data_IF_127679503252
#
_entry.id   IF_127679503252
#
_cell.length_a   1.000
_cell.length_b   1.000
_cell.length_c   1.000
_cell.angle_alpha   90.00
_cell.angle_beta   90.00
_cell.angle_gamma   90.00
#
_symmetry.space_group_name_H-M   'P 1'
#
loop_
_entity.id
_entity.type
_entity.pdbx_description
1 polymer ?
#
# COMPACT_ATOMS: atom_id res chain seq x y z
N UNK A 1 -3.65 -41.91 40.93
CA UNK A 1 -3.53 -41.83 42.58
C UNK A 1 -1.98 -41.50 42.82
N UNK A 2 -1.32 -40.41 43.10
CA UNK A 2 -1.46 -40.26 44.09
C UNK A 2 -1.55 -38.55 44.49
N UNK A 3 -2.11 -37.95 45.90
CA UNK A 3 -2.03 -37.01 46.82
C UNK A 3 -0.83 -36.57 47.24
N UNK A 4 -0.03 -35.36 47.66
CA UNK A 4 -0.64 -34.65 48.71
C UNK A 4 0.30 -32.80 49.06
N UNK A 5 0.50 -31.65 49.54
CA UNK A 5 -1.09 -31.13 50.02
C UNK A 5 -1.13 -29.28 49.43
N UNK A 6 -1.93 -29.00 50.07
CA UNK A 6 -1.71 -27.39 50.42
C UNK A 6 -1.33 -26.33 50.96
N UNK A 7 -0.46 -25.21 50.83
CA UNK A 7 -0.85 -23.99 52.19
C UNK A 7 -1.25 -22.64 51.56
N UNK A 8 -2.18 -22.12 51.88
CA UNK A 8 -2.78 -21.23 52.70
C UNK A 8 -1.83 -19.55 52.49
N UNK A 9 -3.30 -18.71 51.92
CA UNK A 9 -4.25 -17.51 52.40
C UNK A 9 -2.49 -16.57 52.65
N UNK A 10 -2.90 -15.39 52.58
CA UNK A 10 -4.00 -14.53 52.84
C UNK A 10 -4.28 -13.49 51.89
N UNK A 11 -5.55 -12.78 52.44
CA UNK A 11 -6.18 -11.37 51.88
C UNK A 11 -5.98 -10.35 52.68
N UNK A 12 -6.09 -9.35 52.41
CA UNK A 12 -6.25 -7.85 53.18
C UNK A 12 -7.03 -6.72 52.15
N UNK A 13 -8.23 -6.66 52.38
CA UNK A 13 -9.22 -5.48 52.26
C UNK A 13 -8.72 -4.73 52.86
N UNK A 14 -8.52 -3.27 52.70
CA UNK A 14 -9.05 -2.40 53.24
C UNK A 14 -9.89 -1.47 52.45
N UNK A 15 -10.98 -0.59 53.18
CA UNK A 15 -11.98 0.41 52.77
C UNK A 15 -11.62 1.94 53.17
N UNK A 16 -12.31 2.92 52.39
CA UNK A 16 -13.17 3.91 52.62
C UNK A 16 -12.42 5.43 53.48
N UNK A 17 -12.54 6.55 53.01
CA UNK A 17 -13.21 7.86 53.51
C UNK A 17 -14.00 8.97 52.67
N UNK A 18 -14.73 8.71 53.39
CA UNK A 18 -15.82 10.02 52.26
C UNK A 18 -14.86 11.63 52.96
N UNK A 19 -15.33 12.72 52.70
CA UNK A 19 -15.65 13.74 53.08
C UNK A 19 -15.59 15.00 51.91
N UNK A 20 -16.03 15.59 51.68
CA UNK A 20 -17.91 16.28 51.95
C UNK A 20 -17.33 17.76 52.17
N UNK A 21 -17.93 19.04 51.61
CA UNK A 21 -18.34 20.26 51.88
C UNK A 21 -18.22 20.83 50.37
N UNK A 22 -19.98 21.65 50.23
CA UNK A 22 -20.26 22.83 49.77
C UNK A 22 -19.81 24.33 49.41
N UNK A 23 -20.70 24.25 48.14
CA UNK A 23 -20.77 25.52 47.78
C UNK A 23 -19.83 27.13 48.30
N UNK A 24 -19.72 27.55 47.05
CA UNK A 24 -19.86 29.33 47.12
C UNK A 24 -20.31 29.90 45.62
N UNK A 25 -21.65 30.51 45.55
CA UNK A 25 -22.23 31.40 44.84
C UNK A 25 -21.50 32.60 44.20
N UNK A 26 -21.12 33.07 43.00
CA UNK A 26 -20.75 34.63 42.39
C UNK A 26 -21.46 34.44 41.34
N UNK A 27 -21.94 35.59 41.53
CA UNK A 27 -22.36 35.99 39.87
C UNK A 27 -21.73 37.56 39.53
N UNK A 28 -21.25 37.72 38.53
CA UNK A 28 -21.59 39.39 37.85
C UNK A 28 -20.26 39.34 36.56
N UNK A 29 -20.79 39.58 35.11
CA UNK A 29 -20.52 40.13 34.72
C UNK A 29 -19.09 40.58 33.72
N UNK A 30 -19.54 40.63 32.26
CA UNK A 30 -18.97 41.24 31.18
C UNK A 30 -17.47 40.81 30.47
N UNK A 31 -17.15 39.70 29.93
CA UNK A 31 -16.75 40.66 28.51
C UNK A 31 -17.04 39.12 27.35
N UNK A 32 -17.20 39.53 26.36
CA UNK A 32 -17.37 38.47 25.29
C UNK A 32 -15.67 37.67 24.75
N UNK A 33 -15.37 36.76 25.59
CA UNK A 33 -14.73 36.07 24.85
C UNK A 33 -14.83 35.59 23.87
N UNK A 34 -14.22 35.26 22.79
CA UNK A 34 -14.17 34.56 21.85
C UNK A 34 -13.84 33.47 22.09
N UNK A 35 -14.51 32.32 21.89
CA UNK A 35 -14.55 30.69 21.95
C UNK A 35 -13.83 30.39 20.89
N UNK A 36 -12.54 30.78 20.63
CA UNK A 36 -12.04 29.59 20.00
C UNK A 36 -12.49 28.06 19.65
N UNK A 37 -12.69 27.89 18.78
CA UNK A 37 -12.97 26.47 19.05
C UNK A 37 -11.88 25.32 18.39
N UNK A 38 -10.96 25.36 19.65
CA UNK A 38 -10.04 23.89 19.38
C UNK A 38 -10.92 22.59 18.73
N UNK A 39 -11.10 23.21 17.12
CA UNK A 39 -11.13 22.25 16.45
C UNK A 39 -9.84 21.35 16.20
N UNK A 40 -9.28 20.42 16.67
CA UNK A 40 -8.56 19.44 16.25
C UNK A 40 -8.75 18.88 15.06
N UNK A 41 -8.40 20.32 13.86
CA UNK A 41 -9.02 20.10 12.71
C UNK A 41 -7.86 18.55 12.67
N UNK A 42 -8.79 17.23 12.16
CA UNK A 42 -8.54 16.18 11.70
C UNK A 42 -8.14 17.01 10.05
N UNK A 43 -6.83 17.11 9.80
CA UNK A 43 -6.17 17.55 9.09
C UNK A 43 -5.82 16.36 7.56
N UNK A 44 -7.50 16.28 7.20
CA UNK A 44 -8.44 15.67 6.24
C UNK A 44 -7.22 16.19 5.09
N UNK A 45 -6.52 15.54 4.69
CA UNK A 45 -5.40 15.56 3.18
C UNK A 45 -6.67 15.47 2.28
N UNK A 46 -6.82 16.62 1.89
CA UNK A 46 -7.57 17.41 0.70
C UNK A 46 -6.85 17.25 -0.73
N UNK A 47 -6.21 16.01 -0.72
CA UNK A 47 -5.74 15.45 -2.12
C UNK A 47 -6.32 14.14 -2.46
N UNK A 48 -6.43 14.19 -3.50
CA UNK A 48 -6.93 12.88 -4.19
C UNK A 48 -6.11 11.53 -3.85
N UNK A 49 -5.29 12.37 -4.03
CA UNK A 49 -3.30 11.08 -3.80
C UNK A 49 -2.97 10.97 -2.19
N UNK A 50 -2.58 9.88 -2.45
CA UNK A 50 -2.01 9.09 -1.30
C UNK A 50 -0.59 9.44 -0.59
N UNK A 51 -0.47 9.67 0.60
CA UNK A 51 0.63 10.33 1.24
C UNK A 51 1.73 8.88 1.54
N UNK A 52 2.66 9.06 1.79
CA UNK A 52 3.53 7.62 1.97
C UNK A 52 4.58 8.35 3.43
N UNK A 53 4.08 8.78 4.05
CA UNK A 53 4.32 9.31 5.45
C UNK A 53 3.73 8.74 6.07
N UNK A 54 3.94 8.40 7.53
CA UNK A 54 3.09 6.73 8.68
C UNK A 54 1.70 6.84 8.90
N UNK A 55 1.38 8.36 8.64
CA UNK A 55 -0.55 8.05 8.43
C UNK A 55 -0.84 7.90 7.22
N UNK A 56 -0.39 8.33 5.95
CA UNK A 56 -0.31 7.92 4.87
C UNK A 56 -0.56 6.66 4.63
N UNK A 57 0.46 5.78 4.57
CA UNK A 57 0.56 4.09 4.91
C UNK A 57 -0.22 4.06 5.69
N UNK A 58 -0.87 3.92 6.55
CA UNK A 58 -1.40 3.17 7.76
C UNK A 58 -3.23 3.86 6.62
N UNK A 59 -3.34 4.51 6.21
CA UNK A 59 -4.74 4.74 5.28
C UNK A 59 -4.97 4.33 4.34
N UNK A 60 -3.72 4.05 3.45
CA UNK A 60 -3.51 3.02 2.70
C UNK A 60 -4.04 1.44 2.99
N UNK A 61 -3.42 1.33 4.22
CA UNK A 61 -3.44 -0.24 4.98
C UNK A 61 -5.02 -0.28 4.87
N UNK A 62 -5.68 0.73 5.64
CA UNK A 62 -7.05 0.38 6.02
C UNK A 62 -8.01 0.74 4.88
N UNK A 63 -8.08 1.47 4.16
CA UNK A 63 -8.68 1.98 3.12
C UNK A 63 -8.25 0.92 1.91
N UNK A 64 -7.55 0.51 1.79
CA UNK A 64 -7.47 -0.39 0.60
C UNK A 64 -7.06 0.11 -0.78
N UNK A 65 -6.99 1.45 -0.67
CA UNK A 65 -6.41 2.26 -1.95
C UNK A 65 -5.61 2.93 -1.95
N UNK A 66 -4.69 3.15 -2.92
CA UNK A 66 -3.92 4.08 -3.29
C UNK A 66 -3.55 4.97 -4.45
N UNK A 67 -3.72 5.67 -4.35
CA UNK A 67 -3.63 6.72 -5.95
C UNK A 67 -2.41 7.38 -5.81
N UNK A 68 -1.45 7.65 -6.89
CA UNK A 68 -0.01 7.73 -6.79
C UNK A 68 -0.33 9.06 -8.18
N UNK A 69 0.20 10.36 -7.99
CA UNK A 69 0.54 11.02 -8.90
C UNK A 69 2.08 11.34 -9.43
N UNK A 70 1.71 10.70 -10.76
CA UNK A 70 3.03 10.48 -11.71
C UNK A 70 2.61 10.97 -12.99
N UNK A 71 2.09 11.94 -13.03
CA UNK A 71 1.32 13.00 -14.21
C UNK A 71 2.74 13.65 -15.01
N UNK A 72 3.97 13.90 -14.33
CA UNK A 72 4.89 15.10 -14.49
C UNK A 72 5.75 13.89 -15.15
N UNK A 73 5.64 12.50 -15.21
CA UNK A 73 6.59 11.47 -15.71
C UNK A 73 7.21 10.46 -14.25
N UNK A 74 7.31 11.16 -13.22
CA UNK A 74 7.61 11.20 -11.87
C UNK A 74 6.74 11.08 -10.45
N UNK A 75 7.54 10.25 -10.09
CA UNK A 75 6.88 10.62 -8.05
C UNK A 75 7.75 10.96 -7.26
N UNK A 76 7.79 12.54 -7.08
CA UNK A 76 8.39 12.99 -6.27
C UNK A 76 8.24 12.96 -4.51
N UNK A 77 8.97 12.57 -4.24
CA UNK A 77 8.92 12.50 -2.45
C UNK A 77 8.69 13.79 -2.12
N UNK A 78 8.59 14.63 -2.05
CA UNK A 78 8.27 15.85 -1.19
C UNK A 78 6.64 15.61 -1.94
N UNK A 79 5.66 15.15 -2.81
CA UNK A 79 4.37 15.61 -2.48
C UNK A 79 3.80 14.14 -2.13
N UNK A 80 4.49 13.22 -2.40
CA UNK A 80 3.87 11.92 -1.20
C UNK A 80 4.20 12.32 0.43
N UNK A 81 5.35 13.34 0.85
CA UNK A 81 5.26 13.78 2.06
C UNK A 81 6.62 12.60 2.57
N UNK A 82 7.10 12.60 1.81
CA UNK A 82 8.78 11.69 1.95
C UNK A 82 9.86 12.39 1.93
N UNK A 83 10.73 12.63 2.94
CA UNK A 83 12.03 13.83 3.07
C UNK A 83 12.79 12.98 2.12
N UNK A 84 13.59 14.04 1.21
CA UNK A 84 14.97 13.60 0.69
C UNK A 84 15.92 13.07 0.52
N UNK A 85 15.94 12.69 2.04
CA UNK A 85 16.86 11.64 2.98
C UNK A 85 16.46 10.54 3.25
N UNK A 86 15.09 10.18 2.94
CA UNK A 86 14.60 9.19 3.13
C UNK A 86 14.46 7.41 1.66
N UNK A 87 14.04 6.74 2.50
CA UNK A 87 14.24 6.06 1.95
C UNK A 87 12.01 5.59 1.50
N UNK A 88 11.92 4.95 0.84
CA UNK A 88 10.43 4.48 0.19
C UNK A 88 10.08 3.62 1.25
N UNK A 89 8.49 3.82 1.79
CA UNK A 89 8.21 2.77 2.61
C UNK A 89 7.45 1.78 2.05
N UNK A 90 7.42 0.61 2.44
CA UNK A 90 7.16 -0.70 1.63
C UNK A 90 5.76 -0.98 2.11
N UNK A 91 4.54 -0.78 1.69
CA UNK A 91 3.45 -1.26 1.93
C UNK A 91 3.17 -2.89 1.28
N UNK A 92 2.64 -3.24 3.14
CA UNK A 92 2.13 -4.64 2.75
C UNK A 92 0.78 -4.94 3.53
N UNK A 93 -0.37 -5.35 2.82
CA UNK A 93 -1.76 -5.82 3.96
C UNK A 93 -1.49 -7.34 4.08
N UNK A 94 -2.09 -7.45 4.87
CA UNK A 94 -2.39 -8.72 6.25
C UNK A 94 -3.63 -9.27 5.41
N UNK A 95 -3.75 -10.35 5.66
CA UNK A 95 -4.91 -11.02 5.86
C UNK A 95 -5.82 -11.32 4.57
N UNK A 96 -5.10 -11.18 3.61
CA UNK A 96 -5.68 -12.06 1.84
C UNK A 96 -6.60 -10.76 1.24
N UNK A 97 -6.29 -9.54 1.96
CA UNK A 97 -6.94 -8.38 1.29
C UNK A 97 -5.76 -7.97 -0.02
N UNK A 98 -6.36 -7.02 -0.77
CA UNK A 98 -6.00 -6.34 -1.92
C UNK A 98 -5.94 -4.72 -1.84
N UNK A 99 -4.88 -3.88 -2.52
CA UNK A 99 -5.14 -2.45 -2.49
C UNK A 99 -5.49 -1.99 -3.74
N UNK A 100 -6.72 -1.49 -4.21
CA UNK A 100 -6.96 -0.87 -5.43
C UNK A 100 -5.76 0.21 -5.79
N UNK A 101 -4.62 0.20 -6.91
CA UNK A 101 -3.29 0.43 -6.91
C UNK A 101 -4.32 1.44 -8.12
N UNK A 102 -3.45 2.76 -8.48
CA UNK A 102 -4.00 3.73 -9.35
C UNK A 102 -3.01 4.62 -9.74
N UNK A 103 -2.01 4.53 -10.47
CA UNK A 103 -0.87 5.25 -10.80
C UNK A 103 -1.66 5.97 -11.91
N UNK A 104 -1.41 7.49 -11.87
CA UNK A 104 -1.69 8.42 -13.07
C UNK A 104 -0.40 8.57 -13.51
N UNK A 105 -0.03 8.40 -14.83
CA UNK A 105 0.99 8.86 -15.93
C UNK A 105 0.70 9.72 -16.76
N UNK A 106 1.23 10.70 -17.61
CA UNK A 106 1.58 11.72 -18.44
C UNK A 106 0.20 11.43 -19.53
N UNK A 107 -0.05 9.91 -19.78
CA UNK A 107 -1.05 9.94 -21.20
C UNK A 107 -1.98 9.06 -20.73
N UNK A 108 -1.90 8.25 -19.36
CA UNK A 108 -3.13 7.76 -19.22
C UNK A 108 -2.54 6.82 -17.44
N UNK A 109 -3.93 6.30 -17.11
CA UNK A 109 -3.48 5.65 -15.53
C UNK A 109 -3.06 3.92 -16.06
N UNK A 110 -2.21 3.65 -15.12
CA UNK A 110 -2.29 2.47 -14.35
C UNK A 110 -2.71 1.65 -13.19
N UNK A 111 -3.91 0.38 -13.54
CA UNK A 111 -4.05 0.52 -12.57
C UNK A 111 -3.96 -1.07 -11.74
N UNK A 112 -3.89 -1.80 -10.96
CA UNK A 112 -3.88 -3.01 -10.29
C UNK A 112 -4.46 -3.46 -8.84
N UNK A 113 -4.74 -4.45 -8.61
CA UNK A 113 -5.14 -4.98 -7.74
C UNK A 113 -3.69 -5.54 -6.78
N UNK A 114 -3.37 -4.88 -5.63
CA UNK A 114 -2.24 -5.57 -5.25
C UNK A 114 -1.97 -5.62 -3.69
N UNK A 115 -1.34 -7.20 -3.30
CA UNK A 115 -1.21 -7.06 -1.85
C UNK A 115 0.43 -6.31 -1.05
N UNK A 116 0.71 -5.85 -2.28
CA UNK A 116 2.32 -4.76 -2.00
C UNK A 116 2.40 -3.86 -2.93
N UNK A 117 3.00 -2.91 -2.25
CA UNK A 117 3.54 -1.82 -3.38
C UNK A 117 5.20 -1.80 -2.30
N UNK A 118 6.01 -1.12 -3.11
CA UNK A 118 7.63 -1.13 -3.01
C UNK A 118 7.87 0.51 -3.95
N UNK A 119 8.58 1.47 -3.06
CA UNK A 119 8.65 2.36 -3.78
C UNK A 119 10.51 2.56 -3.93
N UNK A 120 10.60 2.19 -5.10
CA UNK A 120 12.50 2.08 -5.21
C UNK A 120 12.83 3.43 -4.96
N UNK A 121 14.06 3.57 -4.29
CA UNK A 121 14.95 4.83 -4.40
C UNK A 121 16.04 5.45 -3.17
N UNK A 122 16.85 6.27 -3.59
CA UNK A 122 17.85 6.35 -2.82
C UNK A 122 17.48 7.28 -1.61
N UNK A 123 18.77 7.75 -0.87
CA UNK A 123 18.76 8.57 0.56
C UNK A 123 19.37 10.30 -0.30
N UNK A 124 19.98 9.63 -1.76
CA UNK A 124 20.76 11.07 -2.36
C UNK A 124 19.27 11.37 -4.02
N UNK A 125 18.80 10.93 -3.56
CA UNK A 125 17.16 11.27 -5.09
C UNK A 125 16.25 12.51 -4.18
N UNK A 126 15.81 12.80 -5.33
CA UNK A 126 14.36 13.30 -4.44
C UNK A 126 13.29 12.97 -5.34
N UNK A 127 13.40 11.88 -5.79
CA UNK A 127 12.47 11.23 -6.61
C UNK A 127 12.14 9.23 -6.22
N UNK A 128 11.35 9.00 -6.79
CA UNK A 128 11.06 7.60 -6.80
C UNK A 128 11.75 7.10 -8.21
N UNK A 129 12.35 6.31 -8.26
CA UNK A 129 13.14 5.65 -9.38
C UNK A 129 12.21 4.83 -10.03
N UNK A 130 11.34 4.04 -9.06
CA UNK A 130 10.32 3.16 -9.56
C UNK A 130 9.60 2.81 -8.98
N UNK A 131 8.29 2.06 -8.83
CA UNK A 131 6.84 1.69 -8.28
C UNK A 131 6.90 0.45 -8.38
N UNK A 132 6.96 -0.73 -7.59
CA UNK A 132 6.54 -2.29 -7.53
C UNK A 132 5.46 -2.52 -6.86
N UNK A 133 4.80 -3.02 -7.76
CA UNK A 133 3.64 -3.79 -7.37
C UNK A 133 3.44 -5.66 -7.80
N UNK A 134 2.59 -6.11 -7.13
CA UNK A 134 2.70 -7.42 -7.87
C UNK A 134 1.15 -8.02 -7.81
N UNK A 135 0.96 -8.16 -9.15
CA UNK A 135 -0.45 -9.10 -9.27
C UNK A 135 0.09 -10.78 -8.88
N UNK A 136 -0.77 -11.08 -8.45
CA UNK A 136 -1.05 -12.66 -7.85
C UNK A 136 -3.06 -13.44 -8.26
N UNK A 137 -2.40 -14.47 -8.73
CA UNK A 137 -3.52 -14.85 -8.99
C UNK A 137 -3.70 -16.75 -9.04
N UNK A 138 -4.16 -17.23 -8.58
CA UNK A 138 -4.55 -18.74 -8.23
C UNK A 138 -4.56 -20.02 -9.25
N UNK A 139 -4.51 -19.32 -10.79
CA UNK A 139 -4.56 -19.94 -11.60
C UNK A 139 -3.84 -19.30 -12.91
N UNK A 140 -3.49 -20.63 -14.18
CA UNK A 140 -2.88 -20.39 -14.92
C UNK A 140 -3.41 -19.21 -15.97
N UNK A 141 -5.13 -19.41 -16.10
CA UNK A 141 -6.05 -18.79 -16.94
C UNK A 141 -6.02 -17.39 -16.31
N UNK A 142 -5.85 -17.04 -15.03
CA UNK A 142 -6.03 -15.78 -14.67
C UNK A 142 -4.44 -14.98 -15.05
N UNK A 143 -3.35 -15.84 -14.69
CA UNK A 143 -2.13 -15.41 -14.82
C UNK A 143 -2.26 -14.70 -16.25
N UNK A 144 -2.75 -15.51 -17.72
CA UNK A 144 -2.83 -15.21 -18.51
C UNK A 144 -3.70 -13.99 -18.90
N UNK A 145 -4.73 -14.03 -18.28
CA UNK A 145 -5.59 -12.92 -18.34
C UNK A 145 -5.08 -11.52 -17.77
N UNK A 146 -4.37 -11.55 -16.95
CA UNK A 146 -3.20 -10.37 -16.55
C UNK A 146 -2.12 -10.40 -17.47
N UNK A 147 -1.53 -11.05 -18.15
CA UNK A 147 -0.62 -10.87 -18.91
C UNK A 147 -1.53 -10.08 -20.43
N UNK A 148 -2.42 -10.34 -20.28
CA UNK A 148 -3.43 -10.06 -21.58
C UNK A 148 -3.71 -8.26 -21.20
N UNK A 149 -4.09 -8.07 -20.15
CA UNK A 149 -4.77 -6.49 -19.44
C UNK A 149 -3.41 -5.88 -20.11
N UNK A 150 -2.13 -6.17 -19.38
CA UNK A 150 -0.93 -5.33 -19.56
C UNK A 150 -0.65 -5.23 -21.05
N UNK A 151 -0.73 -6.53 -21.65
CA UNK A 151 -0.44 -6.49 -23.11
C UNK A 151 -1.31 -4.93 -23.72
N UNK A 152 -2.65 -4.99 -23.19
CA UNK A 152 -3.65 -4.33 -23.70
C UNK A 152 -3.51 -2.85 -23.34
N UNK A 153 -3.23 -2.64 -22.10
CA UNK A 153 -3.49 -1.37 -21.64
C UNK A 153 -2.28 -0.85 -21.69
N UNK A 154 -0.94 -1.16 -21.24
CA UNK A 154 0.49 -0.28 -21.37
C UNK A 154 0.83 -0.68 -22.95
N UNK A 155 0.68 -1.30 -23.74
CA UNK A 155 1.57 -1.17 -24.93
C UNK A 155 2.93 -2.56 -24.70
N UNK A 156 2.80 -3.41 -24.04
CA UNK A 156 3.70 -4.28 -24.13
C UNK A 156 3.61 -5.13 -25.10
N UNK A 157 4.84 -5.76 -25.53
CA UNK A 157 4.67 -6.47 -27.07
C UNK A 157 3.91 -7.86 -26.99
N UNK A 158 2.89 -8.04 -27.64
CA UNK A 158 2.10 -9.44 -27.66
C UNK A 158 2.53 -10.44 -28.49
N UNK A 159 3.12 -10.13 -28.89
CA UNK A 159 4.34 -10.88 -29.83
C UNK A 159 5.48 -12.05 -28.75
N UNK A 160 5.83 -11.09 -27.79
CA UNK A 160 6.77 -11.52 -27.20
C UNK A 160 6.64 -12.34 -25.55
N UNK A 161 4.66 -11.79 -25.43
CA UNK A 161 3.84 -12.29 -23.98
C UNK A 161 3.51 -13.41 -24.89
N UNK A 162 2.82 -13.69 -26.15
CA UNK A 162 2.18 -15.15 -26.52
C UNK A 162 3.26 -16.15 -26.87
N UNK A 163 4.46 -15.47 -27.34
CA UNK A 163 5.25 -17.09 -27.34
C UNK A 163 5.84 -17.61 -25.87
N UNK A 164 5.73 -16.59 -25.06
CA UNK A 164 5.90 -17.07 -23.81
C UNK A 164 4.98 -17.81 -23.35
N UNK A 165 3.51 -17.25 -23.12
CA UNK A 165 2.70 -18.26 -22.71
C UNK A 165 2.62 -19.16 -23.41
N UNK A 166 2.44 -19.38 -24.75
CA UNK A 166 2.62 -20.89 -25.36
C UNK A 166 3.72 -21.90 -25.03
N UNK A 167 4.99 -21.51 -24.85
CA UNK A 167 6.10 -22.11 -24.29
C UNK A 167 5.78 -22.63 -23.09
N UNK A 168 4.78 -21.79 -21.64
CA UNK A 168 4.36 -22.22 -20.32
C UNK A 168 3.24 -23.38 -21.07
N UNK A 169 2.41 -23.37 -21.21
CA UNK A 169 1.31 -23.71 -21.86
C UNK A 169 1.92 -25.80 -22.17
N UNK A 170 2.84 -26.03 -23.22
CA UNK A 170 3.38 -26.84 -23.09
C UNK A 170 4.18 -27.59 -21.99
N UNK A 171 4.84 -26.37 -21.07
CA UNK A 171 5.08 -27.45 -19.78
C UNK A 171 4.79 -26.29 -18.65
N UNK A 172 3.01 -27.20 -18.14
CA UNK A 172 2.50 -26.37 -16.71
C UNK A 172 3.07 -26.43 -15.51
N UNK A 173 4.02 -27.92 -15.60
CA UNK A 173 4.60 -27.49 -14.19
C UNK A 173 5.66 -26.83 -14.10
N UNK A 174 6.37 -26.46 -14.80
CA UNK A 174 7.82 -25.99 -14.90
C UNK A 174 8.15 -25.02 -14.47
N UNK A 175 9.08 -24.09 -13.48
CA UNK A 175 9.29 -22.78 -13.13
C UNK A 175 10.00 -21.86 -14.12
N UNK A 176 8.94 -21.04 -14.42
CA UNK A 176 9.64 -19.46 -15.43
C UNK A 176 9.98 -18.46 -14.87
N UNK A 177 10.98 -17.68 -15.23
CA UNK A 177 11.03 -16.46 -14.51
C UNK A 177 11.11 -15.56 -15.84
N UNK A 178 10.71 -14.24 -16.37
CA UNK A 178 10.78 -13.84 -17.53
C UNK A 178 10.42 -12.27 -17.43
N UNK A 179 10.93 -11.30 -17.51
CA UNK A 179 10.82 -10.42 -17.59
C UNK A 179 10.27 -9.67 -19.44
N UNK A 180 8.84 -9.27 -19.67
CA UNK A 180 8.31 -8.64 -20.94
C UNK A 180 9.63 -7.31 -21.48
N UNK A 181 9.62 -6.89 -22.38
CA UNK A 181 10.05 -5.37 -22.99
C UNK A 181 8.95 -4.34 -22.53
N UNK A 182 9.33 -3.00 -21.91
CA UNK A 182 8.67 -2.29 -21.50
C UNK A 182 7.30 -1.85 -22.15
N UNK A 183 6.27 -1.76 -21.77
CA UNK A 183 5.27 -0.92 -22.56
C UNK A 183 5.20 0.84 -22.32
N UNK A 184 4.97 1.36 -22.81
CA UNK A 184 5.02 2.54 -22.76
C UNK A 184 3.56 3.67 -22.59
N UNK A 185 2.59 3.08 -23.24
CA UNK A 185 1.03 3.95 -23.51
C UNK A 185 0.63 4.96 -22.74
N UNK A 186 1.11 4.52 -21.46
CA UNK A 186 0.62 5.78 -20.31
C UNK A 186 1.84 6.55 -19.64
N UNK A 187 2.72 6.80 -20.63
CA UNK A 187 3.33 8.00 -20.55
C UNK A 187 4.49 7.38 -19.37
N UNK A 188 4.39 6.77 -18.88
CA UNK A 188 5.48 6.02 -18.23
C UNK A 188 5.77 4.37 -18.67
N UNK A 189 6.94 4.13 -18.16
CA UNK A 189 7.62 2.71 -18.56
C UNK A 189 6.97 1.44 -17.65
N UNK A 190 6.62 0.76 -18.65
CA UNK A 190 6.06 -0.53 -17.39
C UNK A 190 6.16 -1.98 -17.86
N UNK A 191 7.19 -2.91 -16.84
CA UNK A 191 7.39 -3.65 -17.15
C UNK A 191 6.68 -4.93 -16.09
N UNK A 192 5.99 -5.89 -17.16
CA UNK A 192 5.49 -6.95 -16.35
C UNK A 192 6.80 -8.28 -16.38
N UNK A 193 7.27 -8.76 -14.95
CA UNK A 193 8.26 -9.51 -14.95
C UNK A 193 7.54 -10.83 -14.03
N UNK A 194 7.25 -11.69 -14.94
CA UNK A 194 6.51 -12.91 -15.18
C UNK A 194 7.58 -14.11 -13.70
N UNK A 195 6.68 -14.33 -12.98
CA UNK A 195 7.08 -14.93 -12.28
C UNK A 195 6.25 -16.41 -12.03
N UNK A 196 6.51 -17.55 -12.65
CA UNK A 196 5.34 -18.58 -12.71
C UNK A 196 6.31 -20.03 -12.11
N UNK A 197 5.35 -20.13 -11.65
CA UNK A 197 5.66 -22.21 -10.66
C UNK A 197 4.91 -22.53 -10.89
N UNK A 198 4.75 -23.56 -11.70
CA UNK A 198 3.66 -24.39 -12.30
C UNK A 198 3.65 -25.17 -10.89
N UNK A 199 4.71 -25.70 -9.88
CA UNK A 199 4.04 -26.29 -8.68
C UNK A 199 3.76 -25.93 -7.12
N UNK A 200 3.35 -24.30 -7.66
CA UNK A 200 2.45 -23.50 -6.57
C UNK A 200 1.02 -23.24 -6.91
N UNK A 201 0.38 -22.82 -5.82
CA UNK A 201 -1.12 -22.03 -6.06
C UNK A 201 -1.23 -20.74 -6.50
N UNK A 202 -0.32 -20.46 -6.68
CA UNK A 202 -0.18 -19.01 -6.45
C UNK A 202 1.19 -18.36 -7.84
N UNK A 203 0.37 -17.14 -8.41
CA UNK A 203 1.00 -17.41 -9.58
C UNK A 203 1.29 -15.87 -9.34
N UNK A 204 2.67 -14.94 -9.85
CA UNK A 204 2.69 -14.19 -9.56
C UNK A 204 3.65 -13.03 -10.58
N UNK A 205 2.85 -11.62 -11.05
CA UNK A 205 3.56 -10.93 -12.17
C UNK A 205 3.89 -9.84 -11.26
N UNK A 206 5.17 -9.43 -11.42
CA UNK A 206 6.07 -8.13 -10.42
C UNK A 206 5.86 -7.13 -11.67
N UNK A 207 4.91 -5.76 -11.62
CA UNK A 207 4.93 -4.76 -12.24
C UNK A 207 5.46 -4.10 -11.76
N UNK A 208 6.62 -3.19 -12.82
CA UNK A 208 7.70 -2.38 -12.04
C UNK A 208 7.08 -1.05 -13.13
N UNK A 209 6.79 0.03 -12.61
CA UNK A 209 6.70 1.40 -13.13
C UNK A 209 7.53 2.47 -12.94
N UNK A 210 8.42 2.96 -13.48
CA UNK A 210 9.71 3.55 -14.05
C UNK A 210 8.68 5.05 -14.79
N UNK A 211 9.87 6.24 -14.41
CA UNK A 211 9.74 6.88 -15.86
C UNK A 211 10.12 6.61 -16.80
N UNK A 212 9.18 7.44 -18.37
CA UNK A 212 9.66 6.46 -19.29
C UNK A 212 10.85 7.64 -20.07
N UNK A 213 11.73 6.73 -20.39
CA UNK A 213 13.27 7.13 -20.86
C UNK A 213 13.15 7.89 -22.72
#
# INVERSE_FOLDING_TARGET
MTFVPRHRRQAAVVLLALTGSLAMAGCQLNGPIATEPTSQGSTVSTSEFSTLDAAGVDRIRTGRTARLDMSSGTLQKADVRVTADSYGPEIKVKDGGKIALTIVGPAGEIEGETDRIRFNTTDARADFSEVTYFLTTGSMDGYVSLIHEGVDKYGISSEVAERWIDSMGKRPRDKSDFALDPGTSTGLSVTYDLRYDGAKDTQVIIVHVAPAS
#
